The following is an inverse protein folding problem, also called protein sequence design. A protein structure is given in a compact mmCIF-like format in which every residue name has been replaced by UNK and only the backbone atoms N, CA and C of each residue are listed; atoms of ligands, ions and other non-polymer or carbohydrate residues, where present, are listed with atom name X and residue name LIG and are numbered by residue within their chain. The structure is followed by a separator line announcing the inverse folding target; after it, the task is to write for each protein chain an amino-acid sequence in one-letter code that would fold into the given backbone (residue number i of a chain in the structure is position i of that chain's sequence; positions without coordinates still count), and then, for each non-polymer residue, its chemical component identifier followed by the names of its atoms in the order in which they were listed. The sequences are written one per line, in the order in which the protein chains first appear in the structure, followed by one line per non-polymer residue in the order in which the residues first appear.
data_IF_201697411018
#
_entry.id   IF_201697411018
#
_cell.length_a   1.000
_cell.length_b   1.000
_cell.length_c   1.000
_cell.angle_alpha   90.00
_cell.angle_beta   90.00
_cell.angle_gamma   90.00
#
_symmetry.space_group_name_H-M   'P 1'
#
loop_
_entity.id
_entity.type
_entity.pdbx_description
1 polymer ?
#
# COMPACT_ATOMS: atom_id res chain seq x y z
N UNK A 1 -4.80 -23.31 -6.26
CA UNK A 1 -6.00 -22.75 -6.61
C UNK A 1 -7.27 -23.52 -6.41
N UNK A 2 -7.93 -22.87 -5.48
CA UNK A 2 -9.39 -23.83 -5.24
C UNK A 2 -10.42 -23.18 -5.64
N UNK A 3 -11.34 -24.15 -6.49
CA UNK A 3 -12.50 -23.64 -7.42
C UNK A 3 -13.96 -24.62 -6.33
N UNK A 4 -14.92 -24.05 -6.17
CA UNK A 4 -15.79 -24.04 -5.95
C UNK A 4 -17.24 -24.27 -6.83
N UNK A 5 -17.69 -24.87 -6.90
CA UNK A 5 -18.88 -24.56 -7.90
C UNK A 5 -20.40 -24.50 -7.47
N UNK A 6 -20.79 -23.44 -8.14
CA UNK A 6 -21.93 -22.67 -6.95
C UNK A 6 -23.55 -23.49 -6.84
N UNK A 7 -23.06 -24.45 -8.02
CA UNK A 7 -24.62 -25.64 -7.93
C UNK A 7 -24.39 -26.51 -6.40
N UNK A 8 -23.11 -26.56 -5.99
CA UNK A 8 -22.97 -27.93 -4.85
C UNK A 8 -23.46 -27.61 -3.55
N UNK A 9 -24.48 -28.29 -3.14
CA UNK A 9 -25.15 -28.46 -1.67
C UNK A 9 -23.86 -27.42 -0.71
N UNK A 10 -22.43 -27.79 -0.60
CA UNK A 10 -22.11 -27.46 0.46
C UNK A 10 -21.41 -25.98 -0.08
N UNK A 11 -21.31 -24.99 -1.13
CA UNK A 11 -21.04 -24.26 -1.78
C UNK A 11 -21.19 -22.95 -0.93
N UNK A 12 -22.75 -22.94 -0.16
CA UNK A 12 -22.82 -21.15 0.62
C UNK A 12 -21.74 -21.66 1.85
N UNK A 13 -21.39 -22.31 2.54
CA UNK A 13 -20.42 -22.28 3.95
C UNK A 13 -18.83 -22.41 2.98
N UNK A 14 -18.35 -23.26 2.13
CA UNK A 14 -17.78 -22.91 1.76
C UNK A 14 -16.88 -21.68 0.72
N UNK A 15 -18.00 -20.93 0.55
CA UNK A 15 -17.31 -19.70 -0.21
C UNK A 15 -17.63 -18.61 1.50
N UNK A 16 -18.52 -18.56 2.12
CA UNK A 16 -18.48 -17.89 3.07
C UNK A 16 -17.30 -18.46 4.40
N UNK A 17 -16.49 -19.03 4.22
CA UNK A 17 -15.21 -19.47 4.71
C UNK A 17 -14.14 -19.14 3.90
N UNK A 18 -14.13 -18.82 2.53
CA UNK A 18 -13.09 -18.18 1.50
C UNK A 18 -13.15 -17.06 1.57
N UNK A 19 -14.31 -16.12 1.98
CA UNK A 19 -14.35 -14.83 2.01
C UNK A 19 -14.05 -14.50 3.32
N UNK A 20 -14.34 -14.82 4.49
CA UNK A 20 -14.21 -14.64 5.48
C UNK A 20 -12.17 -14.92 5.73
N UNK A 21 -11.93 -15.77 5.14
CA UNK A 21 -10.53 -15.41 5.62
C UNK A 21 -9.25 -14.97 4.57
N UNK A 22 -10.04 -14.06 3.64
CA UNK A 22 -9.84 -12.99 2.94
C UNK A 22 -9.61 -11.54 3.70
N UNK A 23 -11.17 -11.08 4.40
CA UNK A 23 -10.95 -9.71 5.36
C UNK A 23 -10.27 -10.36 6.70
N UNK A 24 -9.76 -11.23 7.09
CA UNK A 24 -8.64 -11.56 7.73
C UNK A 24 -7.34 -10.62 7.96
N UNK A 25 -7.22 -10.73 6.49
CA UNK A 25 -6.17 -9.78 6.02
C UNK A 25 -6.55 -8.24 5.68
N UNK A 26 -7.57 -8.03 5.66
CA UNK A 26 -7.59 -6.36 5.26
C UNK A 26 -7.85 -6.03 6.88
N UNK A 27 -7.82 -6.83 7.86
CA UNK A 27 -7.87 -6.58 9.36
C UNK A 27 -6.34 -5.85 9.76
N UNK A 28 -5.31 -6.79 8.88
CA UNK A 28 -3.88 -6.45 9.28
C UNK A 28 -3.97 -5.30 8.65
N UNK A 29 -4.13 -4.88 6.97
CA UNK A 29 -3.67 -4.54 6.42
C UNK A 29 -4.22 -2.15 7.23
N UNK A 30 -5.51 -2.81 7.72
CA UNK A 30 -6.02 -1.53 8.67
C UNK A 30 -5.24 -1.27 9.87
N UNK A 31 -4.47 -2.52 10.19
CA UNK A 31 -3.77 -2.33 11.56
C UNK A 31 -2.62 -1.38 10.89
N UNK A 32 -1.96 -1.72 9.83
CA UNK A 32 -0.66 -1.09 9.49
C UNK A 32 -0.84 0.01 9.45
N UNK A 33 -2.06 0.45 8.38
CA UNK A 33 -2.02 2.07 8.11
C UNK A 33 -2.35 2.63 8.86
N UNK A 34 -2.73 2.46 10.14
CA UNK A 34 -3.49 3.26 11.46
C UNK A 34 -1.64 3.51 12.09
N UNK A 35 -0.76 2.38 12.27
CA UNK A 35 0.09 2.45 12.38
C UNK A 35 1.15 3.55 11.79
N UNK A 36 1.38 3.58 10.45
CA UNK A 36 1.65 4.26 9.51
C UNK A 36 1.05 5.64 9.65
N UNK A 37 0.00 5.98 9.93
CA UNK A 37 -0.52 7.39 9.97
C UNK A 37 0.05 8.11 11.61
N UNK A 38 0.14 6.96 12.33
CA UNK A 38 0.10 7.31 13.75
C UNK A 38 1.96 7.87 13.79
N UNK A 39 2.84 7.19 13.17
CA UNK A 39 3.92 7.41 13.01
C UNK A 39 4.43 8.51 12.53
N UNK A 40 3.61 8.83 11.22
CA UNK A 40 3.76 10.08 10.21
C UNK A 40 3.16 10.93 10.86
N UNK A 41 1.97 11.15 12.07
CA UNK A 41 1.57 12.27 12.77
C UNK A 41 2.76 12.87 13.72
N UNK A 42 3.20 11.56 14.58
CA UNK A 42 4.06 11.63 15.77
C UNK A 42 5.47 12.21 15.35
N UNK A 43 5.76 11.69 14.22
CA UNK A 43 7.56 12.20 13.61
C UNK A 43 7.63 12.60 12.54
N UNK A 44 6.34 12.89 11.89
CA UNK A 44 6.53 14.14 10.68
C UNK A 44 7.85 13.38 9.86
N UNK A 45 8.54 14.14 9.05
CA UNK A 45 9.37 13.48 7.74
C UNK A 45 10.44 12.56 8.27
N UNK A 46 10.45 12.56 9.30
CA UNK A 46 11.24 11.21 9.65
C UNK A 46 10.93 9.75 9.58
N UNK A 47 9.37 10.32 9.75
CA UNK A 47 8.69 8.91 9.49
C UNK A 47 8.49 8.58 7.75
N UNK A 48 8.71 9.26 6.97
CA UNK A 48 8.50 9.82 5.85
C UNK A 48 9.50 8.62 5.15
N UNK A 49 10.47 9.62 5.47
CA UNK A 49 11.95 9.21 5.02
C UNK A 49 11.99 7.64 4.86
N UNK A 50 11.50 7.48 6.25
CA UNK A 50 11.54 5.77 6.53
C UNK A 50 10.86 4.70 5.71
N UNK A 51 9.93 5.20 5.49
CA UNK A 51 8.64 4.49 5.27
C UNK A 51 8.80 4.51 3.64
N UNK A 52 9.28 6.09 3.04
CA UNK A 52 9.82 5.69 1.85
C UNK A 52 11.29 4.87 1.08
N UNK A 53 12.03 4.78 2.04
CA UNK A 53 13.36 4.27 1.92
C UNK A 53 12.65 2.67 1.89
N UNK A 54 11.90 2.08 2.74
CA UNK A 54 11.62 0.60 2.97
C UNK A 54 10.60 -0.19 2.10
N UNK A 55 9.44 1.08 1.68
CA UNK A 55 8.19 0.60 0.57
C UNK A 55 8.70 0.96 -0.79
N UNK A 56 8.98 2.36 -1.29
CA UNK A 56 9.62 2.24 -2.27
C UNK A 56 10.97 2.18 -2.99
N UNK A 57 12.18 1.67 -1.86
CA UNK A 57 13.36 2.11 -2.47
C UNK A 57 13.49 3.35 -2.51
N UNK A 58 13.14 4.00 -2.11
CA UNK A 58 13.44 5.86 -2.35
C UNK A 58 14.01 6.39 -1.51
N UNK A 59 14.92 6.94 -1.16
CA UNK A 59 15.71 7.44 -0.37
C UNK A 59 15.29 9.08 -0.30
N UNK A 60 15.08 10.14 0.53
CA UNK A 60 14.41 11.07 0.46
C UNK A 60 15.95 12.03 1.07
N UNK A 61 17.19 12.28 0.44
CA UNK A 61 18.20 12.93 1.29
C UNK A 61 17.92 14.19 0.88
N UNK A 62 18.10 14.61 -0.09
CA UNK A 62 17.46 16.25 -0.57
C UNK A 62 16.15 16.75 -0.96
N UNK A 63 16.17 18.01 -0.90
CA UNK A 63 14.69 18.58 -1.41
C UNK A 63 14.16 17.97 -2.81
N UNK A 64 14.94 17.80 -3.57
CA UNK A 64 14.86 17.30 -5.09
C UNK A 64 14.25 15.98 -4.82
N UNK A 65 14.34 15.53 -3.58
CA UNK A 65 13.69 13.90 -3.72
C UNK A 65 12.69 14.29 -3.33
N UNK A 66 12.06 15.15 -2.84
CA UNK A 66 10.73 15.00 -1.77
C UNK A 66 9.28 15.85 -3.35
N UNK A 67 10.01 16.37 -3.97
CA UNK A 67 9.09 17.19 -5.26
C UNK A 67 10.16 17.07 -6.26
N UNK A 68 9.37 16.67 -7.47
CA UNK A 68 9.56 16.67 -8.80
C UNK A 68 9.43 18.08 -8.77
N UNK A 69 10.48 18.79 -9.45
CA UNK A 69 10.13 20.12 -9.94
C UNK A 69 9.50 20.47 -11.16
N UNK A 70 9.00 21.68 -11.80
CA UNK A 70 8.54 21.44 -12.85
C UNK A 70 9.01 21.89 -14.16
N UNK A 71 10.95 21.95 -13.51
CA UNK A 71 11.61 22.03 -14.92
C UNK A 71 12.00 20.72 -15.00
N UNK A 72 11.74 19.31 -14.45
CA UNK A 72 12.29 18.18 -14.59
C UNK A 72 10.81 17.28 -15.13
N UNK A 73 9.51 18.12 -14.62
CA UNK A 73 8.41 17.69 -16.05
C UNK A 73 8.74 18.02 -17.11
N UNK A 74 8.61 18.82 -17.01
CA UNK A 74 9.57 20.14 -18.53
C UNK A 74 10.10 19.05 -19.86
N UNK A 75 11.38 18.89 -18.88
CA UNK A 75 12.46 17.61 -19.67
C UNK A 75 11.86 16.65 -20.14
N UNK A 76 10.95 15.83 -19.37
CA UNK A 76 10.34 14.53 -19.12
C UNK A 76 9.59 14.84 -20.56
N UNK A 77 8.81 15.81 -20.58
CA UNK A 77 8.04 16.12 -21.74
C UNK A 77 8.48 16.09 -23.11
N UNK A 78 9.38 16.86 -23.54
CA UNK A 78 10.72 17.40 -24.43
C UNK A 78 10.71 15.85 -25.26
N UNK A 79 11.19 14.95 -23.64
CA UNK A 79 11.78 14.04 -24.37
C UNK A 79 10.98 12.07 -24.61
N UNK A 80 9.85 12.70 -25.32
CA UNK A 80 8.47 11.64 -25.27
C UNK A 80 8.67 11.39 -27.23
#
# INVERSE_FOLDING_TARGET
MRLLHASDPGFPTAFERLVNARRESDDNVAHDVRGIIHEVRARGDAALVEYSARFDSHALTDEADWCISKQACAEAYEDL
#
